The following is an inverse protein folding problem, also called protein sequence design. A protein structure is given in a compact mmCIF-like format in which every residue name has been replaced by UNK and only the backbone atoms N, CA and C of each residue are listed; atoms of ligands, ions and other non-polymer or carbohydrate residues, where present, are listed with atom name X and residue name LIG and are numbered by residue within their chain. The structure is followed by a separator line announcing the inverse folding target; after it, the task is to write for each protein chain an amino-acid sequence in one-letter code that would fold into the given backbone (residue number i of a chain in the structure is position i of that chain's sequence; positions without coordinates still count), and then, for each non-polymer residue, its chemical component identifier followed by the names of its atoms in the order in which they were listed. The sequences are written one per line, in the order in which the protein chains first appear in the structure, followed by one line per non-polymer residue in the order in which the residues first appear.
data_IF_048133840253
#
_entry.id   IF_048133840253
#
_cell.length_a   1.000
_cell.length_b   1.000
_cell.length_c   1.000
_cell.angle_alpha   90.00
_cell.angle_beta   90.00
_cell.angle_gamma   90.00
#
_symmetry.space_group_name_H-M   'P 1'
#
loop_
_entity.id
_entity.type
_entity.pdbx_description
1 polymer ?
#
# COMPACT_ATOMS: atom_id res chain seq x y z
N UNK A 1 -20.65 -13.41 7.51
CA UNK A 1 -20.86 -12.25 6.94
C UNK A 1 -19.67 -12.49 5.84
N UNK A 2 -20.48 -12.74 4.68
CA UNK A 2 -20.55 -12.74 3.47
C UNK A 2 -20.07 -11.30 2.60
N UNK A 3 -18.45 -11.67 2.12
CA UNK A 3 -18.13 -10.44 1.56
C UNK A 3 -18.35 -10.86 -0.12
N UNK A 4 -19.31 -10.20 -0.44
CA UNK A 4 -20.06 -10.24 -1.32
C UNK A 4 -19.19 -10.18 -3.19
N UNK A 5 -18.07 -9.00 -2.77
CA UNK A 5 -17.04 -8.48 -3.49
C UNK A 5 -16.41 -7.54 -2.80
N UNK A 6 -15.00 -7.29 -2.31
CA UNK A 6 -14.63 -6.37 -1.49
C UNK A 6 -13.41 -6.11 -2.40
N UNK A 7 -13.48 -4.91 -3.58
CA UNK A 7 -11.89 -4.28 -3.76
C UNK A 7 -10.99 -3.94 -2.47
N UNK A 8 -9.95 -4.49 -2.32
CA UNK A 8 -8.93 -3.93 -1.21
C UNK A 8 -8.45 -2.78 -1.31
N UNK A 9 -8.26 -2.08 -0.15
CA UNK A 9 -8.33 -0.52 0.08
C UNK A 9 -6.86 -0.78 0.69
N UNK A 10 -5.49 -0.02 0.05
CA UNK A 10 -4.41 0.07 0.65
C UNK A 10 -4.44 0.57 2.08
N UNK A 11 -3.35 0.44 2.52
CA UNK A 11 -3.18 1.51 4.03
C UNK A 11 -2.90 2.73 3.67
N UNK A 12 -2.41 3.63 2.95
CA UNK A 12 -2.64 5.13 2.02
C UNK A 12 -4.04 5.90 1.65
N UNK A 13 -5.39 4.53 0.85
CA UNK A 13 -6.28 5.30 1.02
C UNK A 13 -6.76 4.90 2.14
N UNK A 14 -7.09 4.52 3.19
CA UNK A 14 -7.79 4.34 4.51
C UNK A 14 -7.26 5.49 5.33
N UNK A 15 -5.76 5.71 5.43
CA UNK A 15 -5.33 6.84 5.97
C UNK A 15 -5.86 7.87 5.50
N UNK A 16 -5.78 8.62 4.15
CA UNK A 16 -6.50 9.57 3.60
C UNK A 16 -7.98 9.81 4.00
N UNK A 17 -8.47 8.45 4.21
CA UNK A 17 -10.14 8.65 4.62
C UNK A 17 -10.22 9.08 6.17
N UNK A 18 -9.57 8.00 6.48
CA UNK A 18 -9.44 8.61 8.68
C UNK A 18 -9.00 9.92 8.49
N UNK A 19 -8.28 10.71 7.86
CA UNK A 19 -7.67 12.13 7.93
C UNK A 19 -8.88 12.92 7.40
N UNK A 20 -9.31 12.76 6.27
CA UNK A 20 -10.13 13.46 6.27
C UNK A 20 -12.23 13.89 6.53
N UNK A 21 -12.02 12.16 7.31
CA UNK A 21 -12.74 11.80 8.43
C UNK A 21 -13.06 13.05 9.66
N UNK A 22 -12.07 12.84 10.25
CA UNK A 22 -11.24 13.84 11.04
C UNK A 22 -11.52 14.92 10.99
N UNK A 23 -10.76 15.60 9.97
CA UNK A 23 -11.41 17.24 9.86
C UNK A 23 -12.84 17.70 9.86
N UNK A 24 -13.08 16.60 9.33
CA UNK A 24 -14.86 16.81 8.90
C UNK A 24 -15.21 16.45 10.57
N UNK A 25 -15.17 15.64 11.20
CA UNK A 25 -15.95 15.56 12.22
C UNK A 25 -15.36 16.86 13.45
N UNK A 26 -14.40 17.21 13.01
CA UNK A 26 -14.17 18.35 14.01
C UNK A 26 -14.68 19.79 13.75
N UNK A 27 -14.50 20.02 12.43
CA UNK A 27 -16.12 20.95 12.04
C UNK A 27 -17.05 20.90 12.26
N UNK A 28 -17.46 19.72 12.87
CA UNK A 28 -18.62 19.71 13.24
C UNK A 28 -18.88 19.72 14.60
N UNK A 29 -17.56 19.88 15.09
CA UNK A 29 -17.74 19.25 16.25
C UNK A 29 -18.08 17.64 17.21
N UNK A 30 -18.03 16.86 16.65
CA UNK A 30 -18.13 15.61 16.75
C UNK A 30 -16.56 15.09 17.34
N UNK A 31 -16.66 13.98 18.38
CA UNK A 31 -15.71 12.99 18.30
C UNK A 31 -15.69 12.34 17.38
N UNK A 32 -14.32 11.93 17.64
CA UNK A 32 -13.91 10.51 16.07
C UNK A 32 -13.95 9.22 17.31
N UNK A 33 -14.38 8.28 16.68
CA UNK A 33 -14.70 7.20 17.58
C UNK A 33 -13.28 6.57 17.96
N UNK A 34 -13.57 5.55 18.69
CA UNK A 34 -12.37 5.20 19.28
C UNK A 34 -11.24 4.35 18.37
N UNK A 35 -11.85 3.81 17.66
CA UNK A 35 -11.99 2.63 16.60
C UNK A 35 -10.90 3.51 15.62
N UNK A 36 -11.24 4.57 15.05
CA UNK A 36 -10.87 5.19 14.19
C UNK A 36 -9.47 6.23 13.97
N UNK A 37 -9.36 6.17 15.27
CA UNK A 37 -8.25 7.01 16.07
C UNK A 37 -7.24 5.36 16.04
N UNK A 38 -7.27 4.34 16.66
CA UNK A 38 -6.30 3.05 16.68
C UNK A 38 -5.78 2.99 15.41
N UNK A 39 -7.12 2.43 14.79
CA UNK A 39 -6.65 2.34 13.75
C UNK A 39 -5.24 3.71 12.59
N UNK A 40 -5.99 4.84 12.54
CA UNK A 40 -5.21 5.96 12.31
C UNK A 40 -3.71 5.77 12.81
N UNK A 41 -3.81 5.74 14.40
CA UNK A 41 -2.37 5.70 14.97
C UNK A 41 -1.41 4.40 14.23
N UNK A 42 -2.35 3.17 14.27
CA UNK A 42 -1.68 1.90 13.89
C UNK A 42 -0.88 2.55 12.27
N UNK A 43 -2.02 3.36 11.60
CA UNK A 43 -1.12 3.11 10.00
C UNK A 43 -0.11 4.46 10.18
N UNK A 44 -0.03 5.23 11.20
CA UNK A 44 1.32 6.35 11.42
C UNK A 44 2.44 5.47 11.17
N UNK A 45 2.48 4.08 12.29
CA UNK A 45 3.74 3.17 12.43
C UNK A 45 4.27 2.78 10.59
N UNK A 46 3.04 2.80 9.74
CA UNK A 46 3.49 2.16 8.57
C UNK A 46 3.85 2.96 7.78
N UNK A 47 4.47 3.05 5.93
CA UNK A 47 4.79 3.99 5.36
C UNK A 47 4.16 4.93 4.59
N UNK A 48 2.47 4.31 4.79
CA UNK A 48 1.81 5.05 4.38
C UNK A 48 1.66 6.90 4.37
N UNK A 49 2.37 7.35 5.67
CA UNK A 49 1.83 8.60 5.64
C UNK A 49 2.65 9.65 4.77
N UNK A 50 4.04 8.88 4.35
CA UNK A 50 5.02 9.43 3.32
C UNK A 50 4.70 9.67 2.30
N UNK A 51 3.91 8.48 1.65
CA UNK A 51 4.11 8.25 0.07
C UNK A 51 2.72 8.97 -0.34
N UNK A 52 3.14 9.91 -1.39
CA UNK A 52 2.24 10.50 -2.21
C UNK A 52 1.59 9.83 -3.38
N UNK A 53 0.23 10.30 -3.44
CA UNK A 53 -0.72 9.73 -4.75
C UNK A 53 0.10 9.33 -5.42
N UNK A 54 0.52 10.82 -6.35
CA UNK A 54 0.88 10.72 -7.73
C UNK A 54 1.83 9.42 -8.08
N UNK A 55 2.60 9.31 -6.51
CA UNK A 55 4.06 8.16 -6.73
C UNK A 55 3.78 7.12 -7.08
N UNK A 56 2.72 6.62 -6.21
CA UNK A 56 1.60 5.41 -5.79
C UNK A 56 1.22 5.12 -7.40
N UNK A 57 0.32 5.81 -7.70
CA UNK A 57 -0.33 5.56 -9.32
C UNK A 57 0.87 5.37 -10.26
N UNK A 58 2.18 5.89 -10.33
CA UNK A 58 3.26 5.65 -11.34
C UNK A 58 3.93 4.32 -10.81
N UNK A 59 4.05 3.76 -10.14
CA UNK A 59 4.51 2.69 -9.15
C UNK A 59 3.15 1.44 -9.97
N UNK A 60 1.67 1.53 -9.54
CA UNK A 60 0.93 0.78 -10.02
C UNK A 60 1.25 0.35 -11.44
N UNK A 61 0.92 1.26 -12.04
CA UNK A 61 1.11 1.89 -13.69
C UNK A 61 2.77 -0.04 -13.62
N UNK A 62 3.73 0.86 -13.33
CA UNK A 62 5.15 0.19 -13.65
C UNK A 62 5.15 -1.30 -12.93
N UNK A 63 4.25 -1.94 -11.97
CA UNK A 63 4.39 -3.36 -11.21
C UNK A 63 3.08 -3.92 -12.22
N UNK A 64 2.26 -3.13 -12.52
CA UNK A 64 1.26 -3.88 -13.95
C UNK A 64 2.00 -4.28 -15.04
N UNK A 65 2.73 -3.59 -15.72
CA UNK A 65 3.86 -3.59 -17.14
C UNK A 65 5.20 -4.97 -16.50
N UNK A 66 5.52 -5.00 -15.06
CA UNK A 66 6.04 -6.02 -14.55
C UNK A 66 5.25 -7.43 -14.61
N UNK A 67 3.94 -7.22 -14.71
CA UNK A 67 3.21 -8.72 -14.92
C UNK A 67 2.88 -9.05 -13.17
N UNK A 68 2.59 -8.39 -12.19
CA UNK A 68 2.27 -8.36 -11.03
C UNK A 68 0.84 -8.35 -10.88
N UNK A 69 0.19 -9.38 -10.05
CA UNK A 69 -1.06 -8.88 -9.72
C UNK A 69 -1.57 -8.36 -8.98
N UNK A 70 -2.96 -7.83 -9.15
CA UNK A 70 -3.34 -6.99 -7.85
C UNK A 70 -2.74 -6.68 -6.76
N UNK A 71 -3.17 -8.38 -5.67
CA UNK A 71 -2.79 -8.19 -4.13
C UNK A 71 -1.26 -8.30 -4.14
N UNK A 72 -0.90 -8.82 -5.13
CA UNK A 72 1.12 -8.35 -4.55
C UNK A 72 1.12 -6.89 -4.93
N UNK A 73 0.58 -6.53 -5.88
CA UNK A 73 0.92 -4.77 -6.51
C UNK A 73 0.66 -3.74 -4.93
N UNK A 74 -0.79 -4.56 -4.18
CA UNK A 74 -1.11 -3.84 -3.20
C UNK A 74 -0.46 -3.81 -1.66
N UNK A 75 0.31 -5.14 -1.72
CA UNK A 75 0.96 -5.83 -0.80
C UNK A 75 2.13 -4.99 0.00
N UNK A 76 3.15 -5.04 -1.55
CA UNK A 76 4.02 -4.34 -2.18
C UNK A 76 3.89 -2.68 -1.91
N UNK A 77 2.84 -2.07 -1.91
CA UNK A 77 2.54 -0.49 -1.52
C UNK A 77 2.10 -0.26 0.23
N UNK A 78 1.75 -1.65 0.31
CA UNK A 78 1.53 -1.71 2.15
C UNK A 78 2.68 -1.53 2.49
N UNK A 79 3.29 -2.69 2.17
CA UNK A 79 4.52 -2.75 2.99
C UNK A 79 5.68 -1.85 2.91
N UNK A 80 5.98 -1.89 1.38
CA UNK A 80 7.23 -1.14 1.28
C UNK A 80 8.48 -2.56 1.49
N UNK A 81 8.72 -3.17 0.60
CA UNK A 81 9.72 -4.04 0.63
C UNK A 81 11.27 -3.01 0.56
N UNK A 82 11.89 -3.40 1.03
CA UNK A 82 13.43 -3.14 0.91
C UNK A 82 14.91 -3.67 0.20
N UNK A 83 14.36 -5.35 0.52
CA UNK A 83 14.97 -5.93 -0.08
C UNK A 83 14.82 -7.12 -0.95
N UNK A 84 15.45 -7.93 -1.76
CA UNK A 84 14.55 -9.03 -2.10
C UNK A 84 13.80 -10.11 -1.41
N UNK A 85 14.86 -10.25 -0.29
CA UNK A 85 14.10 -11.30 0.90
C UNK A 85 12.47 -11.18 1.02
N UNK A 86 12.02 -9.62 1.24
CA UNK A 86 11.12 -9.49 1.22
C UNK A 86 10.16 -9.68 0.19
N UNK A 87 10.43 -8.96 -1.46
CA UNK A 87 9.90 -9.79 -2.36
C UNK A 87 9.63 -11.24 -2.45
N UNK A 88 10.30 -11.83 -2.21
CA UNK A 88 10.09 -13.34 -2.56
C UNK A 88 8.91 -13.79 -0.94
N UNK A 89 8.70 -13.24 -0.27
CA UNK A 89 7.55 -13.37 0.38
C UNK A 89 6.42 -12.98 0.03
N UNK A 90 6.49 -11.82 -1.03
CA UNK A 90 5.30 -10.79 -1.04
C UNK A 90 4.76 -11.48 -2.60
N UNK A 91 6.02 -12.10 -3.46
CA UNK A 91 5.82 -12.48 -5.14
C UNK A 91 5.77 -13.89 -5.09
N UNK A 92 4.72 -14.81 -5.01
CA UNK A 92 5.01 -16.09 -5.24
C UNK A 92 5.35 -16.79 -6.78
N UNK A 93 6.44 -17.68 -6.27
CA UNK A 93 6.89 -18.25 -7.61
C UNK A 93 8.03 -17.13 -8.06
N UNK A 94 8.75 -16.48 -7.25
CA UNK A 94 9.33 -14.94 -7.64
C UNK A 94 10.67 -15.64 -8.60
N UNK A 95 11.95 -16.84 -8.45
CA UNK A 95 12.44 -17.55 -9.23
C UNK A 95 11.81 -17.62 -10.30
N UNK A 96 10.40 -18.23 -10.46
CA UNK A 96 10.43 -18.77 -11.54
C UNK A 96 9.82 -18.09 -12.95
N UNK A 97 9.06 -17.08 -12.37
CA UNK A 97 8.48 -15.42 -12.95
C UNK A 97 9.86 -14.96 -13.57
N UNK A 98 10.52 -14.51 -12.54
CA UNK A 98 11.54 -13.13 -13.13
C UNK A 98 13.02 -13.88 -13.04
N UNK A 99 13.88 -13.27 -14.01
CA UNK A 99 15.28 -13.50 -13.60
C UNK A 99 15.87 -12.69 -12.19
N UNK A 100 16.93 -12.52 -12.11
CA UNK A 100 17.46 -11.74 -10.77
C UNK A 100 17.29 -10.69 -11.46
N UNK A 101 17.70 -10.21 -12.49
CA UNK A 101 18.13 -8.77 -12.60
C UNK A 101 16.67 -8.09 -13.10
N UNK A 102 15.67 -8.53 -13.02
CA UNK A 102 14.28 -8.50 -12.79
C UNK A 102 13.95 -7.84 -11.40
N UNK A 103 13.94 -8.65 -10.76
CA UNK A 103 13.79 -8.34 -9.44
C UNK A 103 14.18 -7.14 -8.57
N UNK A 104 15.45 -6.81 -9.24
CA UNK A 104 16.64 -5.84 -8.96
C UNK A 104 15.54 -4.60 -9.50
N UNK A 105 15.20 -4.79 -11.23
CA UNK A 105 14.42 -3.69 -11.05
C UNK A 105 12.99 -3.35 -10.32
N UNK A 106 12.27 -4.53 -10.37
CA UNK A 106 11.48 -4.16 -9.10
C UNK A 106 11.47 -2.99 -8.03
N UNK A 107 12.99 -4.02 -7.51
CA UNK A 107 12.88 -3.16 -6.23
C UNK A 107 13.47 -1.63 -6.43
N UNK A 108 14.34 -1.24 -7.21
CA UNK A 108 14.78 -0.26 -7.33
C UNK A 108 13.45 0.73 -8.13
N UNK A 109 12.31 0.46 -8.58
CA UNK A 109 11.24 0.92 -8.85
C UNK A 109 10.28 1.24 -7.46
N UNK A 110 10.79 0.39 -6.40
CA UNK A 110 9.63 0.32 -5.16
C UNK A 110 10.56 1.91 -4.82
N UNK A 111 11.92 1.82 -4.07
CA UNK A 111 12.95 2.49 -3.66
C UNK A 111 12.48 4.08 -4.39
N UNK A 112 12.39 3.98 -5.81
CA UNK A 112 11.87 5.62 -6.39
C UNK A 112 10.82 6.15 -6.17
N UNK A 113 9.95 5.28 -6.24
CA UNK A 113 8.28 6.25 -5.47
C UNK A 113 7.73 6.21 -4.31
N UNK A 114 8.06 4.50 -3.50
CA UNK A 114 7.83 5.04 -2.14
C UNK A 114 8.79 5.06 -1.28
#
# INVERSE_FOLDING_TARGET
MNIVNIEALGNYEVFQVLRCNRKYRKEKGLKTPALEREVREYLKTTNCPEQKRQKIEILMKKMKEFGLSKQEVLQIINLVPQTHVELYLIIANIEERFQEGKVLEILDSIKTYL
#
